data_IF_593598589604
#
_entry.id   IF_593598589604
#
_cell.length_a   1.000
_cell.length_b   1.000
_cell.length_c   1.000
_cell.angle_alpha   90.00
_cell.angle_beta   90.00
_cell.angle_gamma   90.00
#
_symmetry.space_group_name_H-M   'P 1'
#
loop_
_entity.id
_entity.type
_entity.pdbx_description
1 polymer ?
#
# COMPACT_ATOMS: atom_id res chain seq x y z
N UNK A 1 51.77 33.16 24.38
CA UNK A 1 50.93 32.42 25.15
C UNK A 1 49.56 32.92 24.52
N UNK A 2 48.82 32.44 23.69
CA UNK A 2 47.43 33.00 23.51
C UNK A 2 47.25 31.84 22.64
N UNK A 3 46.41 31.26 23.83
CA UNK A 3 45.23 29.80 23.02
C UNK A 3 44.10 30.14 21.91
N UNK A 4 44.31 29.16 21.01
CA UNK A 4 43.57 29.45 20.29
C UNK A 4 42.22 28.24 20.62
N UNK A 5 41.38 28.63 21.18
CA UNK A 5 39.88 27.64 21.34
C UNK A 5 39.11 27.77 20.03
N UNK A 6 39.42 26.59 19.39
CA UNK A 6 38.81 25.53 18.70
C UNK A 6 37.27 25.04 18.90
N UNK A 7 36.60 25.98 18.83
CA UNK A 7 34.83 25.47 18.38
C UNK A 7 34.53 24.93 17.38
N UNK A 8 34.89 23.64 17.78
CA UNK A 8 33.80 22.45 17.21
C UNK A 8 32.59 22.49 17.43
N UNK A 9 31.61 23.32 16.79
CA UNK A 9 30.41 22.78 15.96
C UNK A 9 30.09 21.64 16.53
N UNK A 10 29.43 20.61 17.10
CA UNK A 10 28.60 19.21 17.10
C UNK A 10 27.23 19.86 16.20
N UNK A 11 27.51 19.71 14.51
CA UNK A 11 25.98 19.57 14.25
C UNK A 11 25.39 18.21 14.49
N UNK A 12 24.61 18.73 15.13
CA UNK A 12 23.17 17.99 15.85
C UNK A 12 22.44 17.29 14.84
N UNK A 13 22.76 16.40 13.94
CA UNK A 13 22.48 15.74 13.21
C UNK A 13 21.41 14.80 13.59
N UNK A 14 20.43 15.44 14.01
CA UNK A 14 19.07 14.32 14.96
C UNK A 14 19.21 13.34 13.56
N UNK A 15 19.59 11.96 13.36
CA UNK A 15 18.87 11.21 12.69
C UNK A 15 18.12 10.63 12.96
N UNK A 16 16.94 10.48 12.06
CA UNK A 16 15.95 10.39 12.96
C UNK A 16 15.58 8.35 12.45
N UNK A 17 15.40 7.90 13.59
CA UNK A 17 16.08 6.74 13.68
C UNK A 17 14.50 6.13 12.43
N UNK A 18 14.39 5.63 11.31
CA UNK A 18 13.41 4.73 10.80
C UNK A 18 13.55 3.52 11.59
N UNK A 19 12.25 3.38 11.87
CA UNK A 19 11.86 2.15 12.53
C UNK A 19 10.82 1.47 11.03
N UNK A 20 11.72 1.15 10.21
CA UNK A 20 10.60 0.46 8.86
C UNK A 20 9.58 -0.83 9.92
N UNK A 21 8.46 -0.59 9.69
CA UNK A 21 7.25 -1.34 10.18
C UNK A 21 6.45 -2.33 9.29
N UNK A 22 6.62 -3.57 9.59
CA UNK A 22 5.95 -4.59 8.32
C UNK A 22 4.95 -4.16 8.63
N UNK A 23 4.15 -4.67 7.19
CA UNK A 23 2.54 -4.74 7.48
C UNK A 23 2.29 -6.39 6.36
N UNK A 24 1.49 -7.13 7.64
CA UNK A 24 1.74 -8.41 6.44
C UNK A 24 0.15 -8.27 6.21
N UNK A 25 -0.12 -8.61 4.42
CA UNK A 25 -0.88 -8.29 4.00
C UNK A 25 -1.91 -9.68 3.39
N UNK A 26 -2.68 -10.35 3.35
CA UNK A 26 -3.74 -11.72 2.78
C UNK A 26 -4.26 -10.94 1.90
N UNK A 27 -4.45 -11.06 0.48
CA UNK A 27 -5.53 -11.71 -0.80
C UNK A 27 -5.95 -12.25 -1.24
N UNK A 28 -7.06 -12.22 -0.50
CA UNK A 28 -8.25 -13.56 -1.40
C UNK A 28 -9.06 -13.09 -2.48
N UNK A 29 -9.93 -14.38 -2.63
CA UNK A 29 -10.55 -14.12 -4.03
C UNK A 29 -9.67 -14.07 -5.53
N UNK A 30 -8.63 -14.57 -5.47
CA UNK A 30 -8.21 -14.59 -6.64
C UNK A 30 -8.35 -16.03 -7.63
N UNK A 31 -9.39 -15.51 -8.90
CA UNK A 31 -9.96 -16.66 -9.58
C UNK A 31 -9.30 -17.41 -10.52
N UNK A 32 -7.68 -16.97 -10.56
CA UNK A 32 -6.65 -17.43 -11.47
C UNK A 32 -5.37 -17.11 -11.05
N UNK A 33 -4.17 -18.04 -11.67
CA UNK A 33 -3.02 -18.02 -10.76
C UNK A 33 -1.59 -17.55 -12.44
N UNK A 34 -2.70 -16.42 -13.30
CA UNK A 34 -2.06 -15.80 -14.66
C UNK A 34 -2.14 -14.73 -13.36
N UNK A 35 -0.55 -14.16 -14.22
CA UNK A 35 -0.73 -13.00 -13.90
C UNK A 35 -0.10 -12.29 -12.74
N UNK A 36 -0.26 -10.86 -12.07
CA UNK A 36 0.36 -10.92 -10.87
C UNK A 36 -0.53 -9.85 -10.13
N UNK A 37 -0.65 -10.07 -8.48
CA UNK A 37 -1.42 -8.60 -7.72
C UNK A 37 -0.36 -7.93 -7.71
N UNK A 38 -0.53 -6.73 -7.89
CA UNK A 38 -0.30 -5.32 -7.77
C UNK A 38 -1.15 -4.70 -6.46
N UNK A 39 -0.34 -4.17 -5.62
CA UNK A 39 -0.26 -3.80 -4.32
C UNK A 39 0.46 -2.04 -4.61
N UNK A 40 -0.42 -1.71 -3.96
CA UNK A 40 -0.26 0.28 -3.64
C UNK A 40 -0.05 0.86 -2.43
N UNK A 41 0.81 1.25 -1.23
CA UNK A 41 0.58 1.99 -0.18
C UNK A 41 0.25 3.45 -0.37
N UNK A 42 -0.17 4.30 0.52
CA UNK A 42 -0.10 5.61 0.32
C UNK A 42 -0.24 5.72 1.80
N UNK A 43 -0.12 7.14 1.92
CA UNK A 43 -0.62 7.98 3.12
C UNK A 43 -1.45 9.03 3.11
N UNK A 44 -2.37 9.56 3.82
CA UNK A 44 -3.02 10.22 3.86
C UNK A 44 -2.71 11.52 2.99
N UNK A 45 -3.48 12.22 1.54
CA UNK A 45 -3.63 12.91 0.67
C UNK A 45 -4.31 13.65 0.15
N UNK A 46 -4.49 14.59 -0.25
CA UNK A 46 -5.73 15.15 -0.88
C UNK A 46 -5.81 14.97 -2.53
N UNK A 47 -4.59 13.67 -3.26
CA UNK A 47 -4.40 13.28 -4.19
C UNK A 47 -4.97 11.50 -4.13
N UNK A 48 -5.99 10.77 -3.16
CA UNK A 48 -5.87 9.25 -2.99
C UNK A 48 -6.36 8.90 -4.36
N UNK A 49 -5.09 7.60 -4.08
CA UNK A 49 -4.98 6.66 -5.37
C UNK A 49 -3.80 7.10 -6.65
N UNK A 50 -3.24 8.41 -6.40
CA UNK A 50 -2.29 9.10 -7.44
C UNK A 50 -1.23 8.98 -7.46
N UNK A 51 -0.36 8.93 -6.00
CA UNK A 51 0.73 9.27 -5.65
C UNK A 51 1.19 7.67 -4.31
N UNK A 52 1.24 6.86 -5.20
CA UNK A 52 1.84 5.57 -3.66
C UNK A 52 2.95 6.25 -3.42
N UNK A 53 3.23 5.69 -2.28
CA UNK A 53 4.20 5.60 -1.15
C UNK A 53 5.21 4.44 -1.99
N UNK A 54 4.61 3.48 -1.99
CA UNK A 54 5.25 1.92 -2.53
C UNK A 54 4.45 1.50 -3.07
N UNK A 55 4.63 0.24 -4.08
CA UNK A 55 3.75 -0.37 -4.90
C UNK A 55 4.84 -1.51 -4.69
N UNK A 56 4.46 -2.93 -4.95
CA UNK A 56 4.39 -4.14 -4.65
C UNK A 56 4.04 -5.08 -5.94
N UNK A 57 4.82 -6.05 -6.46
CA UNK A 57 4.10 -6.44 -7.36
C UNK A 57 4.28 -7.87 -7.47
N UNK A 58 3.51 -8.95 -7.31
CA UNK A 58 3.57 -10.34 -6.84
C UNK A 58 3.04 -11.64 -7.60
N UNK A 59 3.37 -12.87 -8.09
CA UNK A 59 3.09 -13.48 -8.85
C UNK A 59 1.61 -13.93 -8.04
N UNK A 60 0.32 -13.93 -9.05
CA UNK A 60 -0.72 -14.34 -8.66
C UNK A 60 -1.23 -16.04 -8.27
N UNK A 61 -1.57 -16.31 -7.10
CA UNK A 61 -1.99 -17.24 -7.05
C UNK A 61 -3.55 -17.97 -7.10
N UNK A 62 -4.16 -18.79 -7.56
CA UNK A 62 -5.31 -19.19 -7.38
C UNK A 62 -5.89 -18.99 -5.84
N UNK A 63 -6.71 -18.62 -5.74
CA UNK A 63 -7.43 -18.38 -4.13
C UNK A 63 -6.72 -17.54 -3.08
N UNK A 64 -5.59 -17.65 -2.82
CA UNK A 64 -5.10 -16.36 -2.13
C UNK A 64 -3.47 -16.18 -2.35
N UNK A 65 -3.00 -15.11 -1.71
CA UNK A 65 -1.50 -14.80 -1.70
C UNK A 65 -0.91 -14.14 -0.42
N UNK A 66 0.07 -14.14 0.39
CA UNK A 66 0.42 -13.29 1.19
C UNK A 66 1.80 -12.38 0.90
N UNK A 67 1.78 -11.23 1.56
CA UNK A 67 2.50 -10.06 1.18
C UNK A 67 3.11 -9.26 2.36
N UNK A 68 4.47 -9.11 2.51
CA UNK A 68 5.24 -8.20 3.45
C UNK A 68 5.08 -7.08 2.78
N UNK A 69 4.87 -5.39 2.98
CA UNK A 69 5.01 -4.23 3.37
C UNK A 69 6.00 -3.55 4.14
N UNK A 70 6.92 -2.27 3.43
CA UNK A 70 7.70 -1.97 4.65
C UNK A 70 6.79 -0.45 4.92
N UNK A 71 6.36 -0.88 5.82
CA UNK A 71 6.09 1.36 6.21
C UNK A 71 7.19 2.03 6.75
N UNK A 72 7.73 2.95 6.39
CA UNK A 72 8.38 3.84 6.55
C UNK A 72 8.53 4.63 8.04
N UNK A 73 7.29 4.16 9.05
CA UNK A 73 6.79 5.07 10.17
C UNK A 73 5.91 4.11 10.69
N UNK A 74 5.82 4.16 12.04
CA UNK A 74 3.94 4.08 12.71
C UNK A 74 3.24 5.45 12.19
N UNK A 75 2.00 5.21 11.63
CA UNK A 75 0.90 5.95 11.08
C UNK A 75 -0.32 5.37 10.87
N UNK A 76 -0.85 6.69 9.84
CA UNK A 76 -2.54 6.16 9.44
C UNK A 76 -2.31 5.73 7.77
N UNK A 77 -2.63 4.75 6.95
CA UNK A 77 -2.10 4.18 5.60
C UNK A 77 -3.07 3.59 4.94
N UNK A 78 -3.45 3.96 3.63
CA UNK A 78 -4.13 2.87 3.15
C UNK A 78 -3.72 2.09 1.71
N UNK A 79 -4.30 0.65 1.51
CA UNK A 79 -3.28 -0.25 0.56
C UNK A 79 -4.84 -0.19 -0.91
N UNK A 80 -4.30 -0.12 -1.76
CA UNK A 80 -5.17 -0.24 -2.97
C UNK A 80 -4.71 -1.82 -3.50
N UNK A 81 -5.45 -3.12 -4.25
CA UNK A 81 -4.47 -4.30 -4.77
C UNK A 81 -5.78 -4.29 -6.04
N UNK A 82 -5.14 -4.66 -6.72
CA UNK A 82 -5.59 -5.49 -7.98
C UNK A 82 -4.76 -6.33 -8.44
N UNK A 83 -5.70 -7.62 -9.08
CA UNK A 83 -5.34 -8.74 -10.10
C UNK A 83 -5.04 -8.01 -12.07
N UNK A 84 -3.95 -8.14 -12.13
CA UNK A 84 -3.38 -7.79 -13.49
C UNK A 84 -2.94 -9.06 -13.95
N UNK A 85 -4.26 -9.47 -14.77
CA UNK A 85 -4.04 -10.52 -15.06
C UNK A 85 -3.65 -10.44 -16.78
N UNK A 86 -3.35 -9.41 -17.58
CA UNK A 86 -2.40 -9.57 -19.00
C UNK A 86 -1.00 -8.92 -18.71
N UNK A 87 -0.90 -8.47 -17.58
CA UNK A 87 0.47 -7.61 -17.11
C UNK A 87 0.61 -6.32 -17.57
N UNK A 88 0.01 -5.70 -17.88
CA UNK A 88 -0.08 -4.42 -17.99
C UNK A 88 0.32 -3.63 -17.27
N UNK A 89 0.10 -3.73 -15.78
CA UNK A 89 0.30 -3.02 -15.13
C UNK A 89 -0.97 -1.75 -14.34
N UNK A 90 -1.69 -1.92 -15.11
CA UNK A 90 -2.97 -0.99 -15.27
C UNK A 90 -4.05 -1.86 -14.71
N UNK A 91 -5.20 -1.45 -14.08
CA UNK A 91 -6.43 -1.95 -13.47
C UNK A 91 -7.31 -2.06 -15.22
N UNK A 92 -7.32 -2.80 -15.50
CA UNK A 92 -8.13 -3.39 -16.84
C UNK A 92 -9.59 -2.79 -16.19
N UNK A 93 -10.32 -1.66 -16.68
CA UNK A 93 -11.89 -1.13 -17.05
C UNK A 93 -12.31 -1.62 -18.24
N UNK A 94 -13.59 -1.00 -18.64
CA UNK A 94 -14.31 -0.49 -19.38
C UNK A 94 -14.74 0.46 -19.53
N UNK A 95 -15.57 0.69 -20.79
CA UNK A 95 -15.95 2.09 -21.30
C UNK A 95 -16.40 3.11 -20.41
N UNK A 96 -17.09 2.58 -19.01
CA UNK A 96 -18.04 3.41 -17.94
C UNK A 96 -16.75 3.12 -16.84
N UNK A 97 -15.61 2.65 -16.69
CA UNK A 97 -14.59 3.19 -15.75
C UNK A 97 -14.67 1.63 -14.71
N UNK A 98 -15.61 0.57 -15.03
CA UNK A 98 -16.29 -0.77 -13.95
C UNK A 98 -14.90 -1.19 -14.21
N UNK A 99 -13.90 -1.79 -12.97
CA UNK A 99 -13.11 -3.00 -13.24
C UNK A 99 -13.37 -4.43 -13.92
N UNK A 100 -12.58 -4.80 -14.76
CA UNK A 100 -12.97 -6.40 -15.22
C UNK A 100 -12.02 -7.48 -14.49
N UNK A 101 -11.36 -6.75 -13.59
CA UNK A 101 -10.50 -7.46 -13.11
C UNK A 101 -10.52 -7.75 -11.32
N UNK A 102 -10.06 -8.91 -10.63
CA UNK A 102 -9.95 -8.46 -9.18
C UNK A 102 -9.68 -6.97 -8.50
N UNK A 103 -10.60 -6.60 -7.99
CA UNK A 103 -9.53 -5.59 -6.69
C UNK A 103 -10.04 -5.37 -4.96
N UNK A 104 -9.36 -4.35 -4.81
CA UNK A 104 -9.67 -4.26 -3.54
C UNK A 104 -8.94 -3.15 -2.86
N UNK A 105 -9.70 -2.90 -1.32
CA UNK A 105 -9.14 -2.07 -0.66
C UNK A 105 -8.89 -2.42 0.85
N UNK A 106 -8.11 -1.78 1.01
CA UNK A 106 -7.39 -1.97 2.74
C UNK A 106 -8.98 -1.66 3.47
N UNK A 107 -9.16 -2.29 4.51
CA UNK A 107 -10.47 -2.41 5.40
C UNK A 107 -11.72 -3.13 5.03
N UNK A 108 -11.70 -4.13 3.44
CA UNK A 108 -12.23 -4.19 2.61
C UNK A 108 -13.46 -2.97 2.52
N UNK A 109 -13.29 -1.87 2.07
CA UNK A 109 -13.62 -0.51 2.18
C UNK A 109 -14.47 -0.86 0.50
N UNK A 110 -15.61 -0.20 0.48
CA UNK A 110 -16.32 -0.12 -0.72
C UNK A 110 -17.31 1.17 -1.07
N UNK A 111 -16.52 2.20 -2.51
CA UNK A 111 -17.60 3.03 -2.46
C UNK A 111 -18.80 3.11 -3.32
N UNK A 112 -19.71 3.61 -3.15
CA UNK A 112 -21.59 3.52 -4.32
C UNK A 112 -21.53 3.99 -5.20
N UNK A 113 -20.75 5.07 -5.18
CA UNK A 113 -20.06 5.93 -6.62
C UNK A 113 -18.92 5.66 -6.81
N UNK A 114 -17.59 4.36 -6.90
CA UNK A 114 -16.81 4.52 -7.63
C UNK A 114 -15.98 3.89 -6.15
N UNK A 115 -14.27 4.44 -6.47
CA UNK A 115 -13.42 3.69 -5.41
C UNK A 115 -13.80 4.11 -3.67
N UNK A 116 -13.75 3.61 -2.63
CA UNK A 116 -13.95 4.53 -1.26
C UNK A 116 -13.28 5.73 -1.03
N UNK A 117 -13.02 6.49 -0.05
CA UNK A 117 -12.71 7.56 0.37
C UNK A 117 -11.25 6.54 1.55
N UNK A 118 -10.16 7.46 1.52
CA UNK A 118 -9.14 7.03 2.13
C UNK A 118 -9.24 6.94 3.32
N UNK A 119 -10.29 7.43 4.12
CA UNK A 119 -10.92 7.18 5.89
C UNK A 119 -11.42 6.27 5.61
N UNK A 120 -11.88 5.62 5.01
CA UNK A 120 -12.65 4.32 4.62
C UNK A 120 -11.83 3.27 4.57
N UNK A 121 -10.56 2.91 3.67
CA UNK A 121 -9.78 2.18 3.40
C UNK A 121 -8.82 2.16 4.64
N UNK A 122 -8.38 3.40 5.15
CA UNK A 122 -6.72 3.41 5.99
C UNK A 122 -7.16 2.37 7.75
N UNK A 123 -6.10 2.37 7.59
CA UNK A 123 -5.60 1.56 8.65
C UNK A 123 -4.11 2.00 9.90
N UNK A 124 -4.43 1.52 10.68
CA UNK A 124 -3.22 1.79 11.91
C UNK A 124 -2.05 0.94 11.16
N UNK A 125 -1.19 1.80 11.42
CA UNK A 125 0.71 0.68 11.54
C UNK A 125 1.31 1.36 12.83
N UNK A 126 1.80 0.43 13.49
CA UNK A 126 1.81 -1.20 13.44
C UNK A 126 0.27 -1.82 13.33
N UNK A 127 0.11 -2.70 12.67
CA UNK A 127 -1.28 -3.56 12.82
C UNK A 127 -0.92 -4.42 14.14
N UNK A 128 -2.08 -4.80 14.12
CA UNK A 128 -2.02 -6.17 15.48
C UNK A 128 -1.86 -7.35 14.87
N UNK A 129 -2.95 -7.34 13.72
CA UNK A 129 -3.00 -9.01 12.99
C UNK A 129 -2.73 -8.61 11.28
N UNK A 130 -2.43 -9.41 10.56
CA UNK A 130 -2.38 -9.98 9.11
C UNK A 130 -3.77 -8.83 8.44
N UNK A 131 -3.52 -7.85 7.37
CA UNK A 131 -4.28 -7.22 6.93
C UNK A 131 -4.97 -8.27 5.66
N UNK A 132 -6.42 -8.46 5.99
CA UNK A 132 -7.06 -9.20 4.77
C UNK A 132 -7.93 -8.42 4.01
N UNK A 133 -7.74 -8.59 2.61
CA UNK A 133 -8.24 -7.74 1.48
C UNK A 133 -9.06 -9.08 0.69
N UNK A 134 -10.36 -8.71 0.46
CA UNK A 134 -11.34 -9.80 -0.22
C UNK A 134 -11.26 -8.94 -1.85
N UNK A 135 -10.80 -9.53 -2.87
CA UNK A 135 -10.99 -9.00 -4.02
C UNK A 135 -12.05 -8.81 -4.86
N UNK A 136 -12.83 -8.10 -4.94
CA UNK A 136 -14.25 -8.22 -5.77
C UNK A 136 -14.03 -7.79 -7.20
N UNK A 137 -15.40 -8.62 -7.96
CA UNK A 137 -15.05 -8.91 -9.42
C UNK A 137 -16.75 -8.62 -9.84
N UNK A 138 -17.06 -7.54 -10.54
CA UNK A 138 -18.56 -7.14 -11.08
C UNK A 138 -18.87 -8.02 -12.36
#
# INVERSE_FOLDING_TARGET
>A
MGTFSFWVGLCWGMIWMRSDQTISVEIHGLRSAEGHVRLALFRPSDVWMKEPLLTETIPARKGAVSVKLQAPASGIYAITVFHDTDGDGKLRTNVFGIPREGFGFSNNAMGIFGPPGFKEASFAVPASQPLRIDLRHY
#
